data_IF_457617318761
#
_entry.id   IF_457617318761
#
_cell.length_a   1.000
_cell.length_b   1.000
_cell.length_c   1.000
_cell.angle_alpha   90.00
_cell.angle_beta   90.00
_cell.angle_gamma   90.00
#
_symmetry.space_group_name_H-M   'P 1'
#
loop_
_entity.id
_entity.type
_entity.pdbx_description
1 polymer ?
#
# COMPACT_ATOMS: atom_id res chain seq x y z
N UNK A 1 4.39 -8.10 3.68
CA UNK A 1 6.07 -7.64 3.84
C UNK A 1 5.87 -6.02 3.39
N UNK A 2 6.40 -5.49 3.93
CA UNK A 2 6.61 -4.02 3.58
C UNK A 2 7.19 -3.42 2.33
N UNK A 3 6.85 -2.46 1.30
CA UNK A 3 7.62 -2.29 0.81
C UNK A 3 8.91 -1.42 1.09
N UNK A 4 10.20 -1.91 0.54
CA UNK A 4 11.76 -1.27 0.57
C UNK A 4 11.45 0.49 0.31
N UNK A 5 12.37 1.36 1.25
CA UNK A 5 12.16 2.39 0.87
C UNK A 5 13.13 2.94 -0.44
N UNK A 6 13.74 2.18 -0.57
CA UNK A 6 14.95 2.36 -2.29
C UNK A 6 13.87 2.13 -3.17
N UNK A 7 12.68 0.81 -3.61
CA UNK A 7 12.21 0.56 -4.36
C UNK A 7 11.35 1.50 -4.56
N UNK A 8 10.73 2.33 -3.36
CA UNK A 8 9.62 3.06 -3.39
C UNK A 8 10.08 4.27 -4.06
N UNK A 9 11.17 4.68 -3.49
CA UNK A 9 11.54 6.43 -4.31
C UNK A 9 12.33 5.74 -5.48
N UNK A 10 12.84 4.98 -5.77
CA UNK A 10 13.47 4.88 -7.48
C UNK A 10 11.84 4.36 -8.32
N UNK A 11 10.95 3.70 -7.82
CA UNK A 11 9.61 3.72 -8.55
C UNK A 11 8.85 5.40 -8.74
N UNK A 12 8.64 6.01 -7.44
CA UNK A 12 8.27 7.22 -7.67
C UNK A 12 8.90 8.60 -8.51
N UNK A 13 10.73 8.34 -8.89
CA UNK A 13 11.34 9.00 -9.72
C UNK A 13 10.94 8.93 -10.82
N UNK A 14 10.96 7.49 -11.37
CA UNK A 14 10.41 7.19 -12.76
C UNK A 14 9.47 7.03 -13.40
N UNK A 15 8.09 7.08 -12.51
CA UNK A 15 6.76 6.90 -12.66
C UNK A 15 6.15 8.58 -12.19
N UNK A 16 6.32 9.44 -11.16
CA UNK A 16 5.17 9.98 -11.10
C UNK A 16 4.16 9.74 -9.73
N UNK A 17 4.47 8.55 -9.70
CA UNK A 17 3.46 7.86 -9.17
C UNK A 17 3.97 7.46 -7.46
N UNK A 18 3.10 7.68 -6.20
CA UNK A 18 3.67 6.95 -5.54
C UNK A 18 3.13 5.82 -5.36
N UNK A 19 3.96 4.39 -4.69
CA UNK A 19 3.90 3.20 -4.43
C UNK A 19 2.60 2.69 -3.07
N UNK A 20 1.38 2.18 -3.25
CA UNK A 20 0.56 1.81 -2.90
C UNK A 20 0.73 0.48 -1.64
N UNK A 21 0.91 0.63 -0.44
CA UNK A 21 0.95 -0.93 0.34
C UNK A 21 -0.50 -1.38 0.84
N UNK A 22 -0.57 -2.51 0.42
CA UNK A 22 -1.43 -2.98 0.65
C UNK A 22 -1.49 -4.39 1.30
N UNK A 23 -1.92 -4.79 2.46
CA UNK A 23 -1.78 -6.11 3.24
C UNK A 23 -3.14 -7.07 3.29
N UNK A 24 -2.88 -8.38 2.88
CA UNK A 24 -3.89 -9.23 3.27
C UNK A 24 -3.23 -10.85 3.78
N UNK A 25 -4.30 -11.49 4.19
CA UNK A 25 -3.54 -12.99 4.22
C UNK A 25 -4.55 -13.38 2.62
N UNK A 26 -3.97 -14.71 2.64
CA UNK A 26 -4.63 -15.51 1.45
C UNK A 26 -5.77 -15.85 1.45
N UNK A 27 -6.44 -15.61 2.53
CA UNK A 27 -7.78 -15.98 2.80
C UNK A 27 -8.82 -14.50 2.76
N UNK A 28 -8.06 -13.18 2.55
CA UNK A 28 -9.18 -12.30 2.63
C UNK A 28 -8.69 -11.79 0.93
N UNK A 29 -9.67 -11.38 0.18
CA UNK A 29 -9.27 -10.91 -1.41
C UNK A 29 -10.01 -9.40 -1.54
N UNK A 30 -9.43 -8.24 -2.04
CA UNK A 30 -8.36 -8.75 -2.51
C UNK A 30 -6.83 -7.75 -1.41
N UNK A 31 -7.35 -7.21 -0.51
CA UNK A 31 -6.54 -6.65 0.45
C UNK A 31 -7.54 -6.66 2.23
N UNK A 32 -6.54 -7.19 2.92
CA UNK A 32 -7.42 -6.90 4.22
C UNK A 32 -7.40 -4.98 4.73
N UNK A 33 -6.48 -4.95 4.65
CA UNK A 33 -5.93 -3.04 5.03
C UNK A 33 -5.03 -2.85 3.53
N UNK A 34 -5.10 -1.14 3.71
CA UNK A 34 -4.40 -0.36 2.73
C UNK A 34 -3.89 1.17 3.22
N UNK A 35 -3.05 1.35 2.99
CA UNK A 35 -2.22 2.61 2.89
C UNK A 35 -3.84 3.53 2.15
N UNK A 36 -3.79 4.93 3.11
CA UNK A 36 -5.06 6.02 2.50
C UNK A 36 -4.52 6.30 1.22
N UNK A 37 -4.86 6.16 -0.02
CA UNK A 37 -4.36 6.78 -1.49
C UNK A 37 -4.67 8.67 -1.21
N UNK A 38 -5.21 9.24 -0.55
CA UNK A 38 -5.39 10.75 -0.46
C UNK A 38 -5.00 11.37 0.55
N UNK A 39 -3.86 10.79 0.96
CA UNK A 39 -3.43 11.56 2.41
C UNK A 39 -1.40 11.24 2.41
N UNK A 40 -1.37 11.18 3.56
CA UNK A 40 -0.11 11.21 4.10
C UNK A 40 0.54 9.46 3.74
N UNK A 41 0.90 8.68 3.09
CA UNK A 41 0.92 7.63 2.94
C UNK A 41 2.11 7.43 3.66
N UNK A 42 2.18 6.63 4.59
CA UNK A 42 2.95 5.58 5.77
C UNK A 42 3.78 4.51 5.09
N UNK A 43 4.72 5.04 4.31
CA UNK A 43 5.54 3.44 4.28
C UNK A 43 5.60 2.94 5.55
N UNK A 44 5.75 1.33 5.29
CA UNK A 44 6.03 0.36 6.04
C UNK A 44 4.87 0.32 7.21
N UNK A 45 3.99 0.79 7.17
CA UNK A 45 2.41 0.88 7.78
C UNK A 45 1.56 -0.29 7.26
N UNK A 46 0.87 -1.03 7.21
CA UNK A 46 0.12 -1.88 6.58
C UNK A 46 -1.51 -1.05 6.53
N UNK A 47 -1.96 0.52 7.11
CA UNK A 47 -2.65 1.15 6.65
C UNK A 47 -3.90 0.78 7.56
N UNK A 48 -4.78 1.35 6.45
CA UNK A 48 -6.33 1.01 7.71
C UNK A 48 -7.16 0.20 6.70
N UNK A 49 -8.52 -0.28 7.52
CA UNK A 49 -8.68 -1.28 7.15
C UNK A 49 -9.50 -1.03 5.84
N UNK A 50 -9.71 -2.07 4.70
CA UNK A 50 -9.62 -1.67 3.01
C UNK A 50 -11.57 -2.49 3.05
N UNK A 51 -12.32 -1.27 3.16
CA UNK A 51 -14.14 -2.18 2.50
C UNK A 51 -13.70 -3.26 1.15
N UNK A 52 -14.05 -4.42 1.93
CA UNK A 52 -13.79 -5.23 0.64
C UNK A 52 -15.18 -5.25 0.31
N UNK A 53 -15.53 -5.05 -1.07
CA UNK A 53 -17.40 -4.71 -1.26
C UNK A 53 -17.70 -6.02 -2.02
N UNK A 54 -17.56 -7.31 -1.01
CA UNK A 54 -18.29 -8.70 -1.26
C UNK A 54 -19.48 -8.42 -1.75
#
# INVERSE_FOLDING_TARGET
MAVQDVVADQWEKLTGCALLEAYGLSETSPAATINPYNGKHKRGTIGLPFRILI
#
